data_IF_638228307032
#
_entry.id   IF_638228307032
#
_cell.length_a   1.000
_cell.length_b   1.000
_cell.length_c   1.000
_cell.angle_alpha   90.00
_cell.angle_beta   90.00
_cell.angle_gamma   90.00
#
_symmetry.space_group_name_H-M   'P 1'
#
loop_
_entity.id
_entity.type
_entity.pdbx_description
1 polymer ?
#
# COMPACT_ATOMS: atom_id res chain seq x y z
N UNK A 1 -20.63 -0.93 6.84
CA UNK A 1 -19.63 -1.93 6.94
C UNK A 1 -18.27 -1.54 6.53
N UNK A 2 -16.80 -1.37 7.69
CA UNK A 2 -15.83 -0.74 6.65
C UNK A 2 -14.85 -2.33 6.22
N UNK A 3 -14.56 -1.95 5.47
CA UNK A 3 -13.68 -2.90 4.44
C UNK A 3 -12.32 -2.84 4.72
N UNK A 4 -11.40 -4.09 4.78
CA UNK A 4 -10.21 -3.54 5.38
C UNK A 4 -9.32 -4.09 4.58
N UNK A 5 -8.44 -2.82 4.09
CA UNK A 5 -7.63 -3.72 2.66
C UNK A 5 -6.28 -3.50 3.38
N UNK A 6 -5.53 -4.40 2.70
CA UNK A 6 -3.96 -4.92 3.02
C UNK A 6 -3.42 -4.52 1.93
N UNK A 7 -2.16 -3.90 2.32
CA UNK A 7 -0.80 -3.34 1.74
C UNK A 7 -0.04 -4.04 1.86
N UNK A 8 0.81 -4.87 1.13
CA UNK A 8 2.30 -5.26 1.79
C UNK A 8 3.09 -5.12 0.60
N UNK A 9 4.38 -4.65 1.28
CA UNK A 9 5.47 -4.42 0.08
C UNK A 9 6.31 -5.38 0.40
N UNK A 10 6.76 -5.54 -1.48
CA UNK A 10 7.73 -6.91 -1.80
C UNK A 10 8.68 -5.47 -2.06
N UNK A 11 9.70 -4.48 -1.51
CA UNK A 11 10.23 -3.42 -1.87
C UNK A 11 11.52 -4.55 -0.71
N UNK A 12 12.83 -4.15 -1.36
CA UNK A 12 13.93 -4.08 -0.38
C UNK A 12 14.39 -2.82 0.76
N UNK A 13 13.08 -1.33 0.20
CA UNK A 13 13.42 -0.33 0.99
C UNK A 13 12.14 0.05 1.67
N UNK A 14 11.56 0.97 3.16
CA UNK A 14 11.06 1.37 3.37
C UNK A 14 10.10 2.11 1.86
N UNK A 15 8.71 2.18 1.93
CA UNK A 15 7.96 3.08 0.78
C UNK A 15 7.00 3.85 2.19
N UNK A 16 6.83 4.49 1.59
CA UNK A 16 5.95 6.12 2.06
C UNK A 16 5.31 6.61 1.40
N UNK A 17 3.84 6.49 1.99
CA UNK A 17 2.86 7.12 1.13
C UNK A 17 1.74 7.59 1.39
N UNK A 18 0.84 8.15 0.53
CA UNK A 18 -0.18 9.31 1.55
C UNK A 18 -1.73 8.40 1.67
N UNK A 19 -1.70 8.36 2.69
CA UNK A 19 -3.13 8.35 3.27
C UNK A 19 -4.31 9.15 4.06
N UNK A 20 -4.90 9.81 3.09
CA UNK A 20 -5.85 10.83 3.70
C UNK A 20 -5.15 12.31 3.86
N UNK A 21 -4.51 12.40 3.64
CA UNK A 21 -3.60 13.72 3.43
C UNK A 21 -1.97 13.14 4.44
N UNK A 22 -2.05 12.17 4.87
CA UNK A 22 -0.85 11.96 6.13
C UNK A 22 -0.39 10.84 5.33
N UNK A 23 1.75 10.98 5.68
CA UNK A 23 2.18 10.21 4.99
C UNK A 23 2.50 9.25 5.72
N UNK A 24 2.43 7.75 5.70
CA UNK A 24 2.27 6.58 6.19
C UNK A 24 3.71 6.15 5.38
N UNK A 25 4.12 5.42 6.56
CA UNK A 25 5.71 4.60 5.90
C UNK A 25 5.45 3.01 6.19
N UNK A 26 5.38 2.38 5.00
CA UNK A 26 5.35 0.89 5.07
C UNK A 26 7.18 0.44 4.91
N UNK A 27 6.99 -0.36 5.92
CA UNK A 27 8.45 -0.84 5.98
C UNK A 27 9.11 -1.91 4.91
N UNK A 28 9.77 -2.38 4.98
CA UNK A 28 10.69 -3.09 3.50
C UNK A 28 10.05 -4.39 3.91
N UNK A 29 9.00 -5.54 3.04
CA UNK A 29 8.53 -6.47 3.04
C UNK A 29 7.60 -6.52 4.53
N UNK A 30 7.43 -5.31 5.02
CA UNK A 30 6.34 -4.84 5.75
C UNK A 30 4.69 -5.36 5.16
N UNK A 31 3.67 -5.28 5.75
CA UNK A 31 1.98 -5.26 5.52
C UNK A 31 1.30 -4.36 6.50
N UNK A 32 0.70 -3.58 6.25
CA UNK A 32 -0.60 -2.89 6.74
C UNK A 32 -1.53 -2.95 6.37
N UNK A 33 -2.55 -2.92 7.29
CA UNK A 33 -4.07 -3.06 7.00
C UNK A 33 -4.69 -1.60 7.26
N UNK A 34 -5.53 -1.03 6.22
CA UNK A 34 -6.31 0.72 6.48
C UNK A 34 -7.62 -0.01 6.05
N UNK A 35 -8.57 1.15 6.80
CA UNK A 35 -10.07 0.41 6.69
C UNK A 35 -10.36 1.38 5.63
N UNK A 36 -11.04 0.70 4.94
CA UNK A 36 -12.04 1.29 3.55
C UNK A 36 -11.40 3.12 3.32
N UNK A 37 -10.61 2.72 2.43
CA UNK A 37 -9.49 4.07 2.25
C UNK A 37 -8.75 4.35 1.25
N UNK A 38 -9.24 3.52 0.52
CA UNK A 38 -8.53 3.31 -1.29
C UNK A 38 -8.79 3.88 -2.30
N UNK A 39 -9.38 5.06 -2.32
CA UNK A 39 -9.59 5.91 -2.83
C UNK A 39 -8.93 7.26 -2.64
N UNK A 40 -8.59 7.37 -1.04
CA UNK A 40 -7.50 8.21 -0.43
C UNK A 40 -5.86 8.26 -0.49
N UNK A 41 -5.66 7.01 -0.87
CA UNK A 41 -3.92 5.90 -0.96
C UNK A 41 -3.59 6.39 -2.56
N UNK A 42 -2.29 7.58 -1.89
CA UNK A 42 -2.06 7.51 -3.55
C UNK A 42 -0.63 6.45 -3.56
N UNK A 43 -0.91 5.89 -4.56
CA UNK A 43 0.52 4.70 -4.30
C UNK A 43 0.66 4.80 -5.58
N UNK A 44 2.23 4.11 -5.98
CA UNK A 44 2.61 3.97 -7.10
C UNK A 44 2.66 3.56 -8.43
N UNK A 45 2.35 4.11 -9.35
CA UNK A 45 3.00 3.07 -10.53
C UNK A 45 2.97 1.82 -10.34
N UNK A 46 3.60 1.40 -9.56
CA UNK A 46 4.09 -0.20 -9.50
C UNK A 46 3.48 -0.97 -8.80
N UNK A 47 2.65 -0.39 -7.81
CA UNK A 47 1.60 -0.76 -6.82
C UNK A 47 0.53 -1.84 -7.69
N UNK A 48 -0.23 -3.10 -7.54
CA UNK A 48 -0.80 -3.95 -8.11
C UNK A 48 -1.70 -4.20 -7.16
N UNK A 49 -2.98 -4.52 -7.74
CA UNK A 49 -4.10 -4.61 -7.16
C UNK A 49 -4.39 -6.30 -7.20
N UNK A 50 -3.96 -7.10 -6.26
CA UNK A 50 -3.81 -8.53 -6.75
C UNK A 50 -5.23 -9.30 -6.21
N UNK A 51 -5.31 -9.22 -5.23
CA UNK A 51 -7.30 -9.47 -4.86
C UNK A 51 -7.73 -8.11 -4.09
N UNK A 52 -8.95 -8.18 -4.64
CA UNK A 52 -10.21 -7.39 -3.87
C UNK A 52 -9.65 -6.53 -2.78
N UNK A 53 -9.18 -7.21 -1.47
CA UNK A 53 -8.53 -6.22 -0.97
C UNK A 53 -7.36 -6.59 -0.30
N UNK A 54 -6.91 -6.61 -1.43
CA UNK A 54 -4.92 -6.78 -1.41
C UNK A 54 -3.93 -6.30 -2.50
N UNK A 55 -2.94 -5.16 -2.11
CA UNK A 55 -2.32 -4.57 -2.73
C UNK A 55 -1.02 -4.45 -2.97
N UNK A 56 -0.52 -5.05 -3.54
CA UNK A 56 1.45 -5.29 -3.47
C UNK A 56 1.77 -3.93 -3.93
N UNK A 57 3.20 -3.78 -3.15
CA UNK A 57 3.46 -2.59 -3.48
C UNK A 57 5.22 -2.83 -4.38
N UNK A 58 5.51 -3.31 -5.14
CA UNK A 58 6.33 -3.64 -5.96
C UNK A 58 7.88 -3.27 -5.74
N UNK A 59 8.98 -3.76 -6.01
CA UNK A 59 10.14 -3.13 -5.83
C UNK A 59 10.17 -2.32 -7.19
N UNK A 60 11.21 -1.37 -7.16
CA UNK A 60 11.23 -0.49 -8.52
C UNK A 60 11.95 -1.16 -9.61
N UNK A 61 11.04 -0.81 -10.98
CA UNK A 61 11.40 -1.86 -11.99
C UNK A 61 12.46 -1.01 -13.04
N UNK A 62 13.58 -1.44 -13.03
CA UNK A 62 14.75 -0.84 -13.59
C UNK A 62 14.62 -1.39 -15.15
#
# INVERSE_FOLDING_TARGET
MTTQITIRSDRDTDYTFQYKGEDVTLKAGGILSIADGLDEVVLPTCAMKIVKNLIVIKGDVK
#
